data_IF_736130535452
#
_entry.id   IF_736130535452
#
_cell.length_a   1.000
_cell.length_b   1.000
_cell.length_c   1.000
_cell.angle_alpha   90.00
_cell.angle_beta   90.00
_cell.angle_gamma   90.00
#
_symmetry.space_group_name_H-M   'P 1'
#
loop_
_entity.id
_entity.type
_entity.pdbx_description
1 polymer ?
#
# COMPACT_ATOMS: atom_id res chain seq x y z
N UNK A 1 -11.94 4.05 11.96
CA UNK A 1 -12.49 3.37 10.69
C UNK A 1 -11.46 2.81 10.49
N UNK A 2 -10.98 1.88 9.76
CA UNK A 2 -9.78 1.31 8.80
C UNK A 2 -10.47 0.58 7.34
N UNK A 3 -9.40 1.39 6.40
CA UNK A 3 -10.27 0.86 5.24
C UNK A 3 -8.98 -0.31 4.45
N UNK A 4 -9.09 -1.15 4.14
CA UNK A 4 -7.93 -1.66 3.61
C UNK A 4 -8.15 -2.06 2.15
N UNK A 5 -7.56 -1.26 0.94
CA UNK A 5 -7.82 -1.42 -0.23
C UNK A 5 -6.69 -2.07 -1.17
N UNK A 6 -6.90 -2.93 -1.36
CA UNK A 6 -5.91 -4.60 -2.20
C UNK A 6 -6.29 -4.17 -3.28
N UNK A 7 -5.61 -5.10 -4.31
CA UNK A 7 -5.74 -5.34 -5.78
C UNK A 7 -4.52 -5.31 -6.79
N UNK A 8 -4.18 -5.83 -8.07
CA UNK A 8 -3.79 -5.74 -8.82
C UNK A 8 -3.27 -4.89 -9.35
N UNK A 9 -1.50 -4.58 -9.61
CA UNK A 9 -0.74 -3.42 -10.26
C UNK A 9 -1.57 -3.07 -11.56
N UNK A 10 -1.90 -1.78 -11.65
CA UNK A 10 -2.82 -1.32 -13.13
C UNK A 10 -3.90 -1.22 -12.44
N UNK A 11 -4.97 -1.73 -11.38
CA UNK A 11 -5.98 -1.84 -11.41
C UNK A 11 -6.68 -0.56 -10.68
N UNK A 12 -5.81 0.18 -10.49
CA UNK A 12 -6.22 1.84 -10.27
C UNK A 12 -6.34 1.93 -8.53
N UNK A 13 -5.72 0.77 -7.71
CA UNK A 13 -6.33 1.09 -5.95
C UNK A 13 -5.51 2.09 -5.92
N UNK A 14 -3.93 3.07 -5.80
CA UNK A 14 -3.71 3.97 -5.29
C UNK A 14 -4.62 5.26 -5.73
N UNK A 15 -4.95 5.44 -7.13
CA UNK A 15 -6.01 6.78 -7.51
C UNK A 15 -7.58 6.40 -6.48
N UNK A 16 -8.23 5.33 -6.35
CA UNK A 16 -9.26 5.10 -5.79
C UNK A 16 -8.97 5.42 -4.07
N UNK A 17 -7.79 5.10 -3.84
CA UNK A 17 -7.13 5.21 -2.04
C UNK A 17 -6.89 6.78 -2.15
N UNK A 18 -6.68 7.72 -3.23
CA UNK A 18 -6.44 8.95 -2.74
C UNK A 18 -7.75 9.49 -3.16
N UNK A 19 -8.59 9.78 -4.11
CA UNK A 19 -9.66 10.21 -4.00
C UNK A 19 -10.75 9.55 -2.84
N UNK A 20 -10.78 8.92 -2.27
CA UNK A 20 -11.45 8.53 -1.20
C UNK A 20 -11.18 9.34 0.17
N UNK A 21 -9.67 8.88 0.39
CA UNK A 21 -9.41 9.91 1.25
C UNK A 21 -9.35 11.19 1.35
N UNK A 22 -9.95 12.01 -0.07
CA UNK A 22 -10.09 13.54 -0.03
C UNK A 22 -11.57 13.59 0.23
N UNK A 23 -12.36 12.34 -0.15
CA UNK A 23 -13.82 12.83 0.03
C UNK A 23 -14.34 12.48 1.50
N UNK A 24 -13.74 11.81 2.11
CA UNK A 24 -13.88 10.84 3.42
C UNK A 24 -13.22 11.53 4.53
N UNK A 25 -12.53 12.67 4.17
CA UNK A 25 -11.36 13.35 4.82
C UNK A 25 -10.59 12.31 5.93
N UNK A 26 -10.21 11.16 5.55
CA UNK A 26 -9.50 10.00 5.76
C UNK A 26 -8.20 9.89 5.61
N UNK A 27 -7.00 9.85 6.74
CA UNK A 27 -5.73 10.06 5.66
C UNK A 27 -5.43 8.41 4.93
N UNK A 28 -4.27 8.51 4.66
CA UNK A 28 -4.02 7.38 3.97
C UNK A 28 -2.87 7.07 3.93
N UNK A 29 -2.55 5.91 3.39
CA UNK A 29 -1.19 5.40 3.19
C UNK A 29 -1.02 4.36 2.07
N UNK A 30 0.56 4.18 1.51
CA UNK A 30 0.54 3.23 0.34
C UNK A 30 1.62 2.51 0.82
N UNK A 31 1.54 1.24 0.22
CA UNK A 31 2.64 0.10 0.53
C UNK A 31 3.97 0.52 -0.63
N UNK A 32 3.62 1.23 -1.70
CA UNK A 32 4.45 1.66 -2.61
C UNK A 32 4.80 3.42 -1.74
N UNK A 33 4.26 3.53 -0.68
CA UNK A 33 4.65 5.47 -0.54
C UNK A 33 5.86 4.68 1.09
N UNK A 34 5.83 3.70 1.24
CA UNK A 34 6.26 3.28 2.45
C UNK A 34 7.62 2.49 2.00
N UNK A 35 7.63 1.91 0.99
CA UNK A 35 8.95 1.23 -0.07
C UNK A 35 9.82 2.80 -0.60
N UNK A 36 9.18 3.77 -0.85
CA UNK A 36 9.82 4.98 -1.32
C UNK A 36 10.40 5.44 -0.04
N UNK A 37 9.73 5.74 1.09
CA UNK A 37 10.62 6.28 1.85
C UNK A 37 11.43 5.54 2.89
N UNK A 38 11.01 4.18 2.94
CA UNK A 38 12.55 3.11 3.35
C UNK A 38 13.51 3.11 2.23
N UNK A 39 13.58 3.41 0.37
CA UNK A 39 14.62 4.11 -0.21
C UNK A 39 15.03 5.33 0.27
N UNK A 40 14.19 6.13 0.56
CA UNK A 40 15.14 7.68 0.93
C UNK A 40 15.97 7.13 2.47
N UNK A 41 15.33 6.58 3.72
CA UNK A 41 16.47 6.05 4.77
C UNK A 41 17.49 6.00 4.32
N UNK A 42 17.49 4.74 3.66
CA UNK A 42 18.89 3.87 2.95
C UNK A 42 19.90 5.07 2.08
N UNK A 43 19.20 6.14 1.73
CA UNK A 43 20.20 7.31 0.69
C UNK A 43 19.93 5.95 -0.80
N UNK A 44 18.85 5.42 -0.93
CA UNK A 44 18.75 4.88 -2.27
C UNK A 44 17.80 5.13 -3.30
N UNK A 45 17.93 4.99 -4.71
CA UNK A 45 17.06 5.68 -5.55
C UNK A 45 16.06 4.07 -5.67
N UNK A 46 14.43 4.53 -5.70
CA UNK A 46 13.60 3.43 -5.72
C UNK A 46 13.62 2.10 -6.48
N UNK A 47 14.65 2.41 -7.67
CA UNK A 47 15.18 1.06 -8.53
C UNK A 47 16.12 0.65 -8.06
N UNK A 48 17.03 1.26 -7.15
CA UNK A 48 18.15 0.63 -6.53
C UNK A 48 18.05 -0.17 -5.12
N UNK A 49 16.92 0.43 -4.45
CA UNK A 49 15.99 -0.34 -3.55
C UNK A 49 15.33 -1.22 -3.82
N UNK A 50 14.36 -0.87 -4.90
CA UNK A 50 13.88 -2.17 -5.67
C UNK A 50 14.63 -3.69 -6.22
N UNK A 51 15.70 -3.38 -6.88
CA UNK A 51 17.15 -4.50 -6.99
C UNK A 51 17.60 -5.21 -5.78
N UNK A 52 17.75 -4.34 -4.52
CA UNK A 52 18.39 -4.70 -3.20
C UNK A 52 17.04 -5.58 -2.53
N UNK A 53 15.69 -5.10 -2.60
CA UNK A 53 14.71 -5.90 -2.25
C UNK A 53 14.60 -6.93 -2.68
N UNK A 54 14.65 -7.30 -4.05
CA UNK A 54 14.44 -8.45 -5.16
C UNK A 54 14.77 -10.00 -4.62
N UNK A 55 16.03 -9.51 -3.30
CA UNK A 55 17.15 -10.69 -2.82
C UNK A 55 16.66 -10.69 -1.05
N UNK A 56 15.53 -9.68 -0.97
CA UNK A 56 15.22 -9.48 0.27
C UNK A 56 13.80 -9.78 1.22
N UNK A 57 14.09 -11.08 1.28
CA UNK A 57 12.42 -11.16 1.53
C UNK A 57 11.62 -10.06 3.05
N UNK A 58 12.76 -9.44 3.27
CA UNK A 58 12.61 -9.24 5.31
C UNK A 58 12.01 -7.70 4.64
N UNK A 59 12.09 -7.12 3.54
CA UNK A 59 11.64 -5.44 3.09
C UNK A 59 10.51 -5.51 2.79
N UNK A 60 9.59 -7.00 1.84
CA UNK A 60 8.33 -6.87 2.24
C UNK A 60 7.56 -7.00 3.58
N UNK A 61 7.89 -7.73 4.33
CA UNK A 61 7.65 -8.16 5.98
C UNK A 61 7.89 -6.86 6.27
N UNK A 62 8.82 -6.03 6.04
CA UNK A 62 8.67 -4.94 7.17
C UNK A 62 7.88 -3.92 6.73
N UNK A 63 7.58 -3.70 5.31
CA UNK A 63 6.29 -2.96 4.40
C UNK A 63 5.12 -3.38 5.62
N UNK A 64 4.66 -4.96 4.86
CA UNK A 64 3.66 -5.57 5.88
C UNK A 64 3.26 -4.80 7.00
N UNK A 65 4.49 -4.91 8.56
CA UNK A 65 4.46 -4.57 9.32
C UNK A 65 3.98 -3.37 10.02
N UNK A 66 4.65 -2.48 9.16
CA UNK A 66 4.74 -1.04 8.56
C UNK A 66 3.39 -0.48 8.42
N UNK A 67 2.91 -1.12 8.08
CA UNK A 67 1.14 -0.93 7.24
C UNK A 67 0.70 -1.66 8.46
N UNK A 68 0.05 -2.29 9.10
CA UNK A 68 -0.24 -3.44 10.41
C UNK A 68 -0.29 -2.27 11.33
N UNK A 69 0.93 -1.74 11.91
CA UNK A 69 1.03 -0.71 12.88
C UNK A 69 0.46 0.43 12.75
N UNK A 70 0.27 1.15 11.40
CA UNK A 70 -0.24 2.30 10.81
C UNK A 70 -1.36 2.26 11.37
N UNK A 71 -1.95 1.12 10.99
CA UNK A 71 -3.64 1.16 11.04
C UNK A 71 -3.96 0.53 12.48
N UNK A 72 -2.90 -0.25 13.24
CA UNK A 72 -3.49 -0.07 14.85
C UNK A 72 -3.72 0.94 15.51
N UNK A 73 -2.58 1.94 15.61
CA UNK A 73 -1.99 2.96 15.79
C UNK A 73 -3.05 4.20 15.85
N UNK A 74 -3.87 3.94 14.55
CA UNK A 74 -4.85 4.92 13.78
C UNK A 74 -6.37 5.02 13.99
N UNK A 75 -7.07 5.65 14.81
CA UNK A 75 -8.47 6.24 14.67
C UNK A 75 -8.65 5.90 13.32
N UNK A 76 -8.43 6.61 12.04
CA UNK A 76 -9.07 6.19 10.98
C UNK A 76 -7.90 6.05 9.77
N UNK A 77 -8.22 5.16 8.97
CA UNK A 77 -6.58 5.17 8.11
C UNK A 77 -7.43 4.24 6.41
N UNK A 78 -7.24 4.56 5.42
CA UNK A 78 -7.23 4.31 4.38
C UNK A 78 -5.67 3.76 4.37
N UNK A 79 -5.47 2.18 3.94
CA UNK A 79 -4.71 1.39 3.97
C UNK A 79 -4.71 0.93 2.90
N UNK A 80 -3.38 1.35 1.71
CA UNK A 80 -3.60 0.51 0.31
C UNK A 80 -1.96 -0.22 0.05
N UNK A 81 -2.21 -1.37 -0.69
CA UNK A 81 -1.33 -2.01 -0.64
C UNK A 81 -1.60 -3.39 -1.65
N UNK A 82 -0.61 -4.47 -2.42
CA UNK A 82 -1.39 -5.71 -3.05
C UNK A 82 -2.15 -6.08 -2.16
N UNK A 83 -1.12 -7.07 -0.79
CA UNK A 83 -1.56 -7.73 0.38
C UNK A 83 -2.35 -6.98 1.48
N UNK A 84 -2.82 -5.40 1.65
CA UNK A 84 -3.11 -4.60 2.69
C UNK A 84 -4.36 -5.46 3.09
N UNK A 85 -5.21 -5.58 2.94
CA UNK A 85 -6.51 -6.63 3.15
C UNK A 85 -6.00 -8.20 4.11
N UNK A 86 -5.04 -8.76 3.49
CA UNK A 86 -4.22 -9.58 4.65
C UNK A 86 -4.27 -9.67 5.95
N UNK A 87 -2.93 -8.11 5.69
CA UNK A 87 -1.93 -7.80 6.89
C UNK A 87 -2.56 -7.03 7.75
N UNK A 88 -3.29 -6.17 7.46
CA UNK A 88 -4.32 -5.39 8.53
C UNK A 88 -5.57 -5.58 8.89
N UNK A 89 -6.09 -5.39 9.88
CA UNK A 89 -7.31 -5.69 10.76
C UNK A 89 -8.27 -4.14 10.44
N UNK A 90 -8.70 -4.02 8.94
CA UNK A 90 -10.20 -3.20 8.83
C UNK A 90 -11.51 -3.40 8.73
N UNK A 91 -12.26 -2.59 9.26
CA UNK A 91 -13.49 -2.53 8.99
C UNK A 91 -14.16 -3.24 7.72
N UNK A 92 -13.43 -2.49 6.67
CA UNK A 92 -13.52 -3.03 5.55
C UNK A 92 -13.08 -3.44 4.57
N UNK A 93 -12.76 -4.15 3.73
CA UNK A 93 -11.54 -4.54 3.03
C UNK A 93 -11.76 -4.87 1.56
N UNK A 94 -11.21 -4.11 0.55
CA UNK A 94 -12.12 -4.11 -0.69
C UNK A 94 -10.56 -4.65 -1.62
N UNK A 95 -10.97 -5.41 -2.38
CA UNK A 95 -10.27 -6.11 -3.61
C UNK A 95 -10.56 -5.53 -5.39
N UNK A 96 -9.29 -4.65 -5.61
CA UNK A 96 -9.41 -4.45 -6.88
C UNK A 96 -9.30 -5.14 -7.85
N UNK A 97 -9.82 -5.42 -9.02
CA UNK A 97 -9.64 -6.25 -10.18
C UNK A 97 -9.75 -5.16 -11.36
N UNK A 98 -9.26 -6.18 -12.20
CA UNK A 98 -9.36 -5.52 -13.84
C UNK A 98 -8.65 -6.61 -14.51
N UNK A 99 -9.26 -6.66 -16.29
CA UNK A 99 -8.25 -7.39 -16.51
C UNK A 99 -6.94 -6.78 -17.28
N UNK A 100 -6.28 -7.76 -18.25
CA UNK A 100 -4.64 -7.17 -17.96
C UNK A 100 -4.81 -6.28 -18.96
N UNK A 101 -5.35 -6.31 -19.80
CA UNK A 101 -5.48 -5.60 -21.35
C UNK A 101 -5.69 -3.87 -20.95
N UNK A 102 -6.54 -3.90 -19.52
CA UNK A 102 -7.21 -2.54 -19.11
C UNK A 102 -5.88 -2.26 -18.25
N UNK A 103 -5.06 -3.19 -17.38
CA UNK A 103 -4.17 -2.49 -16.68
C UNK A 103 -2.73 -2.38 -16.93
N UNK A 104 -2.40 -2.82 -18.47
CA UNK A 104 -1.35 -2.94 -19.33
C UNK A 104 -1.34 -1.85 -20.44
N UNK A 105 -2.35 -1.29 -19.93
CA UNK A 105 -2.43 0.12 -21.01
C UNK A 105 -1.03 1.46 -20.76
#
# INVERSE_FOLDING_TARGET
MIIAIGGTAGSGTTTAAKVLSEKLNIPFVSAGGIFREMAEERGMTPVEFGKFAENNTDIDKEIDNRQAKLAEEAQDLIDEGRLSAYFVDADLKVCFTAPLDVRAK
#
